data_IF_895729868039
#
_entry.id   IF_895729868039
#
_cell.length_a   1.000
_cell.length_b   1.000
_cell.length_c   1.000
_cell.angle_alpha   90.00
_cell.angle_beta   90.00
_cell.angle_gamma   90.00
#
_symmetry.space_group_name_H-M   'P 1'
#
loop_
_entity.id
_entity.type
_entity.pdbx_description
1 polymer ?
#
# COMPACT_ATOMS: atom_id res chain seq x y z
N UNK A 1 2.05 -9.64 3.39
CA UNK A 1 0.93 -9.36 3.33
C UNK A 1 -0.07 -9.89 2.44
N UNK A 2 0.53 -10.43 1.20
CA UNK A 2 -0.45 -11.16 0.65
C UNK A 2 -1.32 -11.83 0.91
N UNK A 3 -0.25 -13.13 1.52
CA UNK A 3 -1.12 -14.41 2.23
C UNK A 3 -2.08 -13.70 2.79
N UNK A 4 -2.27 -12.97 4.10
CA UNK A 4 -3.49 -12.49 4.62
C UNK A 4 -4.60 -12.24 4.29
N UNK A 5 -3.85 -11.40 2.77
CA UNK A 5 -5.07 -10.90 2.36
C UNK A 5 -5.91 -11.53 1.59
N UNK A 6 -5.34 -12.62 0.69
CA UNK A 6 -5.74 -14.04 -0.17
C UNK A 6 -6.67 -14.46 1.02
N UNK A 7 -6.12 -14.81 2.31
CA UNK A 7 -7.35 -15.49 3.04
C UNK A 7 -8.46 -14.43 3.52
N UNK A 8 -8.39 -13.50 3.79
CA UNK A 8 -9.12 -12.57 4.79
C UNK A 8 -10.22 -11.97 3.71
N UNK A 9 -9.44 -11.30 2.73
CA UNK A 9 -10.22 -10.75 1.83
C UNK A 9 -9.77 -11.11 0.07
N UNK A 10 -10.26 -12.07 -0.56
CA UNK A 10 -9.86 -12.45 -1.65
C UNK A 10 -10.11 -11.83 -2.85
N UNK A 11 -11.24 -11.08 -2.83
CA UNK A 11 -12.23 -10.12 -3.57
C UNK A 11 -11.60 -8.47 -3.64
N UNK A 12 -10.79 -8.47 -2.75
CA UNK A 12 -10.29 -6.66 -2.47
C UNK A 12 -8.59 -6.81 -2.40
N UNK A 13 -8.39 -5.93 -3.10
CA UNK A 13 -6.85 -5.64 -3.60
C UNK A 13 -6.74 -4.64 -2.75
N UNK A 14 -6.34 -4.14 -1.44
CA UNK A 14 -5.47 -3.09 -0.55
C UNK A 14 -4.28 -3.09 -0.63
N UNK A 15 -3.68 -1.60 -1.09
CA UNK A 15 -3.07 -1.28 -0.88
C UNK A 15 -2.05 -0.82 0.35
N UNK A 16 -0.60 -1.97 0.71
CA UNK A 16 -0.26 -1.68 1.00
C UNK A 16 1.05 -0.73 1.26
N UNK A 17 1.66 -0.02 2.01
CA UNK A 17 2.82 1.04 2.21
C UNK A 17 4.11 -0.19 2.77
N UNK A 18 4.39 -1.13 2.75
CA UNK A 18 4.87 -1.97 3.80
C UNK A 18 5.53 -1.82 5.00
N UNK A 19 4.69 -0.77 5.42
CA UNK A 19 4.82 -0.31 6.81
C UNK A 19 3.58 -0.81 7.71
N UNK A 20 2.81 0.17 7.97
CA UNK A 20 1.23 0.08 8.96
C UNK A 20 0.21 0.45 8.07
N UNK A 21 0.51 1.36 7.09
CA UNK A 21 -0.39 1.96 6.16
C UNK A 21 -1.23 1.77 5.03
N UNK A 22 -2.26 1.09 5.10
CA UNK A 22 -3.44 0.08 4.25
C UNK A 22 -4.59 1.01 3.74
N UNK A 23 -4.48 0.93 2.14
CA UNK A 23 -5.66 1.89 1.78
C UNK A 23 -6.30 1.12 1.12
N UNK A 24 -7.67 0.86 1.01
CA UNK A 24 -8.64 0.52 0.37
C UNK A 24 -9.59 1.16 -0.21
N UNK A 25 -10.52 0.49 -1.97
CA UNK A 25 -11.62 1.46 -2.17
C UNK A 25 -12.80 1.31 -1.54
N UNK A 26 -13.44 0.10 -0.72
CA UNK A 26 -14.31 -0.01 0.21
C UNK A 26 -13.78 -0.62 1.26
N UNK A 27 -14.79 -0.22 2.64
CA UNK A 27 -13.92 -0.37 4.09
C UNK A 27 -14.15 -1.85 4.19
N UNK A 28 -12.92 -2.02 5.06
CA UNK A 28 -12.67 -3.32 5.46
C UNK A 28 -13.00 -4.11 6.54
N UNK A 29 -14.04 -5.07 7.16
CA UNK A 29 -14.09 -5.25 8.19
C UNK A 29 -12.70 -4.89 9.08
N UNK A 30 -12.80 -4.95 10.62
CA UNK A 30 -11.50 -5.28 11.25
C UNK A 30 -11.33 -6.70 11.68
N UNK A 31 -10.31 -7.11 11.28
CA UNK A 31 -10.24 -8.07 11.52
C UNK A 31 -8.38 -8.54 12.10
N UNK A 32 -7.94 -9.37 12.87
CA UNK A 32 -6.62 -9.96 13.62
C UNK A 32 -6.35 -11.50 13.16
N UNK A 33 -5.72 -11.37 12.60
CA UNK A 33 -4.90 -13.02 12.13
C UNK A 33 -3.42 -13.03 12.39
N UNK A 34 -3.04 -14.16 12.39
CA UNK A 34 -1.34 -14.46 12.54
C UNK A 34 -1.05 -15.53 11.76
N UNK A 35 -0.09 -14.93 11.70
CA UNK A 35 1.22 -16.05 10.17
C UNK A 35 1.89 -16.08 10.96
N UNK A 36 2.49 -17.28 10.05
CA UNK A 36 3.96 -17.85 10.34
C UNK A 36 4.74 -17.35 8.76
N UNK A 37 5.50 -16.14 9.52
CA UNK A 37 6.48 -15.51 7.76
C UNK A 37 7.77 -16.75 8.23
N UNK A 38 8.49 -17.38 6.91
CA UNK A 38 9.61 -18.21 7.11
C UNK A 38 10.75 -16.68 6.47
N UNK A 39 11.50 -16.31 7.57
CA UNK A 39 12.47 -15.27 7.22
C UNK A 39 13.96 -15.85 6.57
N UNK A 40 13.97 -15.64 5.37
CA UNK A 40 15.04 -16.51 4.06
C UNK A 40 16.12 -15.85 5.47
N UNK A 41 16.69 -14.87 5.84
CA UNK A 41 17.56 -14.36 6.00
C UNK A 41 17.98 -14.80 7.31
N UNK A 42 17.39 -14.97 8.53
CA UNK A 42 17.53 -15.21 9.63
C UNK A 42 17.13 -16.96 9.93
N UNK A 43 16.78 -17.88 9.15
CA UNK A 43 16.52 -19.07 8.82
C UNK A 43 15.62 -19.73 10.23
N UNK A 44 14.55 -18.69 10.57
CA UNK A 44 13.86 -18.75 11.66
C UNK A 44 11.99 -18.97 11.42
N UNK A 45 11.40 -19.22 11.82
CA UNK A 45 9.65 -18.83 11.86
C UNK A 45 9.50 -17.83 12.38
N UNK A 46 9.12 -16.66 11.94
CA UNK A 46 8.70 -15.35 12.89
C UNK A 46 7.55 -15.71 13.07
N UNK A 47 6.64 -15.96 13.97
CA UNK A 47 5.16 -15.55 14.24
C UNK A 47 4.96 -14.21 14.01
N UNK A 48 3.66 -13.66 13.22
CA UNK A 48 3.46 -12.40 12.65
C UNK A 48 2.04 -12.09 12.94
N UNK A 49 1.68 -11.22 14.15
CA UNK A 49 0.24 -11.18 14.10
C UNK A 49 0.12 -9.75 13.31
N UNK A 50 -1.39 -9.85 12.36
CA UNK A 50 -1.40 -8.61 11.68
C UNK A 50 -2.85 -8.30 11.84
N UNK A 51 -3.44 -7.16 12.66
CA UNK A 51 -4.08 -6.10 12.92
C UNK A 51 -4.76 -5.23 11.79
N UNK A 52 -6.03 -5.24 11.39
CA UNK A 52 -6.54 -4.20 10.43
C UNK A 52 -7.72 -3.35 11.46
N UNK A 53 -7.17 -2.35 11.74
CA UNK A 53 -8.34 -1.24 12.01
C UNK A 53 -8.57 -0.18 11.27
N UNK A 54 -9.85 0.23 11.06
CA UNK A 54 -10.32 1.22 10.51
C UNK A 54 -9.52 2.64 11.30
N UNK A 55 -8.89 3.12 10.64
CA UNK A 55 -7.73 4.42 11.09
C UNK A 55 -8.96 5.88 10.62
N UNK A 56 -9.17 6.26 9.21
CA UNK A 56 -9.92 7.73 8.67
C UNK A 56 -10.44 6.94 6.83
N UNK A 57 -10.80 7.77 6.47
CA UNK A 57 -11.70 7.75 5.46
C UNK A 57 -10.56 8.97 5.00
N UNK A 58 -10.40 8.70 3.24
CA UNK A 58 -9.19 9.40 2.78
C UNK A 58 -9.99 10.56 1.75
N UNK A 59 -10.33 11.56 2.06
CA UNK A 59 -11.15 11.95 1.14
C UNK A 59 -10.52 12.55 -0.61
N UNK A 60 -10.43 12.20 -1.40
CA UNK A 60 -9.91 12.70 -2.86
C UNK A 60 -10.32 13.83 -3.66
N UNK A 61 -11.54 13.92 -3.33
CA UNK A 61 -12.46 15.08 -3.64
C UNK A 61 -11.57 16.54 -3.19
N UNK A 62 -10.94 16.62 -1.51
CA UNK A 62 -9.96 17.66 -1.70
C UNK A 62 -8.76 17.61 -2.18
N UNK A 63 -8.38 17.11 -3.23
CA UNK A 63 -7.07 17.24 -4.09
C UNK A 63 -7.50 17.88 -5.16
N UNK A 64 -8.70 17.19 -5.67
CA UNK A 64 -9.15 17.71 -6.85
C UNK A 64 -9.70 19.21 -6.71
N UNK A 65 -10.00 19.63 -5.43
CA UNK A 65 -10.62 20.62 -5.38
C UNK A 65 -8.77 22.13 -5.09
N UNK A 66 -8.40 21.27 -4.40
CA UNK A 66 -6.51 21.61 -4.75
C UNK A 66 -6.15 21.85 -5.24
N UNK A 67 -6.37 21.11 -6.27
CA UNK A 67 -5.36 21.19 -7.95
C UNK A 67 -6.13 22.75 -8.47
N UNK A 68 -7.96 22.66 -8.09
CA UNK A 68 -8.61 23.92 -9.02
C UNK A 68 -8.70 24.85 -8.36
N UNK A 69 -8.44 24.68 -7.18
CA UNK A 69 -8.44 26.20 -6.31
C UNK A 69 -6.83 26.55 -6.72
N UNK A 70 -6.71 27.61 -7.03
CA UNK A 70 -5.86 28.91 -7.02
C UNK A 70 -5.20 29.55 -5.35
N UNK A 71 -4.34 28.51 -4.42
CA UNK A 71 -3.72 29.36 -3.78
C UNK A 71 -4.17 29.76 -1.91
N UNK A 72 -5.03 29.25 -1.62
CA UNK A 72 -5.30 29.19 -0.14
C UNK A 72 -5.80 28.05 0.47
N UNK A 73 -6.04 26.49 -0.09
CA UNK A 73 -6.41 25.61 0.88
C UNK A 73 -4.97 24.61 1.58
N UNK A 74 -5.44 24.21 2.70
CA UNK A 74 -3.92 23.36 3.05
C UNK A 74 -3.53 22.16 2.26
N UNK A 75 -2.74 21.73 1.64
CA UNK A 75 -2.53 20.25 1.20
C UNK A 75 -2.68 19.62 1.69
N UNK A 76 -3.30 18.71 0.98
CA UNK A 76 -3.97 17.16 1.48
C UNK A 76 -2.74 16.04 1.21
N UNK A 77 -2.33 16.34 2.04
CA UNK A 77 -0.69 14.95 2.15
C UNK A 77 -1.56 13.62 2.47
N UNK A 78 -2.53 13.62 3.12
CA UNK A 78 -3.30 12.22 3.09
C UNK A 78 -3.36 11.96 1.94
N UNK A 79 -4.28 12.74 1.50
CA UNK A 79 -4.45 12.11 -0.33
C UNK A 79 -3.50 11.69 -1.01
N UNK A 80 -2.39 12.70 -0.92
CA UNK A 80 -1.63 12.58 -1.80
C UNK A 80 -0.55 11.33 -1.40
N UNK A 81 -0.54 11.02 -0.51
CA UNK A 81 0.49 9.54 -0.05
C UNK A 81 -0.46 8.63 -0.15
N UNK A 82 -1.89 8.47 -0.14
CA UNK A 82 -3.16 7.40 -0.62
C UNK A 82 -2.75 7.24 -1.84
N UNK A 83 -2.54 8.10 -2.85
CA UNK A 83 -2.52 7.82 -4.46
C UNK A 83 -0.92 7.25 -4.22
N UNK A 84 0.33 7.72 -3.90
CA UNK A 84 1.41 7.57 -4.02
C UNK A 84 1.67 6.06 -3.57
N UNK A 85 0.79 5.97 -2.57
CA UNK A 85 0.83 4.21 -1.94
C UNK A 85 0.07 3.40 -2.74
N UNK A 86 -0.89 3.89 -3.70
CA UNK A 86 -1.75 3.21 -4.36
C UNK A 86 -0.85 2.54 -5.97
N UNK A 87 -0.52 3.72 -6.56
CA UNK A 87 0.47 3.96 -7.61
C UNK A 87 1.63 2.90 -7.40
N UNK A 88 2.48 3.09 -6.58
CA UNK A 88 3.51 2.44 -6.20
C UNK A 88 3.53 0.87 -5.97
N UNK A 89 2.21 0.63 -5.49
CA UNK A 89 2.27 -1.20 -4.95
C UNK A 89 1.50 -1.49 -6.46
N UNK A 90 0.41 -0.71 -6.98
CA UNK A 90 0.50 -1.24 -8.35
C UNK A 90 1.67 -1.39 -9.46
N UNK A 91 2.69 -0.68 -9.52
CA UNK A 91 4.16 -0.41 -9.92
C UNK A 91 4.86 -1.53 -9.94
N UNK A 92 5.01 -1.96 -8.38
CA UNK A 92 5.86 -3.11 -7.40
C UNK A 92 5.55 -4.49 -7.96
N UNK A 93 4.20 -4.33 -7.88
CA UNK A 93 3.71 -5.74 -8.74
C UNK A 93 4.36 -6.25 -10.11
N UNK A 94 5.01 -4.83 -10.85
CA UNK A 94 5.31 -5.03 -12.59
C UNK A 94 6.65 -4.92 -12.83
N UNK A 95 7.63 -4.28 -11.58
CA UNK A 95 8.92 -3.94 -11.68
C UNK A 95 9.50 -3.71 -10.25
N UNK A 96 10.37 -4.55 -10.56
CA UNK A 96 11.19 -4.73 -8.59
C UNK A 96 11.87 -3.18 -8.74
N UNK A 97 11.24 -2.36 -7.67
CA UNK A 97 11.72 -1.08 -7.20
C UNK A 97 13.39 -1.17 -6.84
N UNK A 98 14.04 -1.02 -7.42
CA UNK A 98 15.40 -0.89 -6.93
C UNK A 98 15.83 0.52 -6.66
N UNK A 99 15.92 1.21 -5.45
CA UNK A 99 16.16 2.31 -5.14
C UNK A 99 16.53 3.32 -5.79
N UNK A 100 16.15 4.35 -5.99
CA UNK A 100 15.80 6.19 -6.86
C UNK A 100 16.45 6.19 -8.24
N UNK A 101 16.77 4.38 -9.00
CA UNK A 101 17.26 4.51 -10.20
C UNK A 101 17.15 3.16 -10.89
N UNK A 102 16.05 3.96 -11.53
CA UNK A 102 15.72 3.04 -12.62
C UNK A 102 16.70 2.41 -13.70
N UNK A 103 17.21 1.51 -13.47
CA UNK A 103 18.18 0.47 -14.42
C UNK A 103 17.51 -0.14 -15.53
N UNK A 104 17.27 0.62 -16.39
CA UNK A 104 16.56 -0.12 -17.91
C UNK A 104 18.12 -1.24 -18.36
N UNK A 105 17.59 -2.46 -18.02
CA UNK A 105 18.12 -3.81 -18.56
C UNK A 105 17.37 -3.75 -20.08
N UNK A 106 18.29 -2.36 -20.74
CA UNK A 106 17.81 -2.91 -23.04
C UNK A 106 18.68 -4.23 -23.21
N UNK A 107 18.20 -5.34 -22.81
CA UNK A 107 18.56 -6.65 -23.54
C UNK A 107 17.99 -6.30 -25.10
N UNK A 108 18.72 -5.69 -26.29
CA UNK A 108 18.71 -6.14 -27.31
C UNK A 108 19.51 -7.14 -27.76
N UNK A 109 18.69 -8.52 -28.29
CA UNK A 109 19.35 -9.74 -29.13
C UNK A 109 19.57 -8.71 -30.52
#
# INVERSE_FOLDING_TARGET
MEEFRRRNFPDRYPAFDGRKNLYSTRGLPEKTDSFMVYDQESVRVKQCEITIKYTSQVNLGSLSTYMSSESTLEIPQKAIQAVDVVLRNATSLKWVCASWTLILNSSKR
#
